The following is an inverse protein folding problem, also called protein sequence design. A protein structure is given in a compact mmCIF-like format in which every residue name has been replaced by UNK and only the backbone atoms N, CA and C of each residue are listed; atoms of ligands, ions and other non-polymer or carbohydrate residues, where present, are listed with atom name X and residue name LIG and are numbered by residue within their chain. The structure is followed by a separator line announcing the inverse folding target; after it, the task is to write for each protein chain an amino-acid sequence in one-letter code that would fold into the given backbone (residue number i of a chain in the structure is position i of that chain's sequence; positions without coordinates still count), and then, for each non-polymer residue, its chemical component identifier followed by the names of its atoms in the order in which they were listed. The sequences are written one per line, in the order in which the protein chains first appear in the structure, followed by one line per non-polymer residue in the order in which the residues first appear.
data_IF_506442561740
#
_entry.id   IF_506442561740
#
_cell.length_a   1.000
_cell.length_b   1.000
_cell.length_c   1.000
_cell.angle_alpha   90.00
_cell.angle_beta   90.00
_cell.angle_gamma   90.00
#
_symmetry.space_group_name_H-M   'P 1'
#
loop_
_entity.id
_entity.type
_entity.pdbx_description
1 polymer ?
#
# COMPACT_ATOMS: atom_id res chain seq x y z
N UNK A 1 29.76 -25.80 51.84
CA UNK A 1 27.92 -25.52 51.47
C UNK A 1 27.99 -24.02 51.00
N UNK A 2 28.11 -24.40 49.31
CA UNK A 2 27.78 -22.56 48.61
C UNK A 2 27.01 -23.10 47.76
N UNK A 3 25.60 -22.39 47.73
CA UNK A 3 24.68 -21.91 46.80
C UNK A 3 24.72 -20.74 45.87
N UNK A 4 25.28 -21.16 44.77
CA UNK A 4 25.33 -20.37 43.86
C UNK A 4 23.89 -19.91 43.58
N UNK A 5 23.44 -18.63 42.88
CA UNK A 5 22.07 -18.30 43.20
C UNK A 5 22.12 -17.52 41.76
N UNK A 6 21.34 -18.66 40.94
CA UNK A 6 21.19 -18.40 39.63
C UNK A 6 20.45 -17.03 39.62
N UNK A 7 20.37 -16.07 39.39
CA UNK A 7 19.63 -14.92 38.52
C UNK A 7 18.80 -14.96 36.92
N UNK A 8 18.06 -15.71 37.26
CA UNK A 8 17.34 -15.92 35.68
C UNK A 8 16.95 -14.02 34.94
N UNK A 9 18.16 -13.80 34.44
CA UNK A 9 17.13 -12.43 33.87
C UNK A 9 16.23 -12.79 33.20
N UNK A 10 14.94 -12.42 33.28
CA UNK A 10 13.67 -12.12 33.31
C UNK A 10 13.91 -10.93 31.94
N UNK A 11 14.05 -11.23 30.47
CA UNK A 11 14.14 -9.77 29.63
C UNK A 11 12.63 -9.14 30.08
N UNK A 12 12.63 -7.90 30.11
CA UNK A 12 11.27 -7.14 30.21
C UNK A 12 11.06 -7.18 28.66
N UNK A 13 9.98 -7.85 28.32
CA UNK A 13 9.39 -7.58 26.80
C UNK A 13 8.85 -5.57 26.75
N UNK A 14 9.94 -5.27 25.83
CA UNK A 14 9.31 -4.03 25.53
C UNK A 14 7.74 -4.16 24.84
N UNK A 15 6.64 -4.02 25.33
CA UNK A 15 5.41 -4.03 24.46
C UNK A 15 5.31 -3.34 23.80
N UNK A 16 5.88 -3.09 22.68
CA UNK A 16 5.66 -2.48 21.83
C UNK A 16 4.80 -3.48 20.39
N UNK A 17 3.72 -3.39 19.77
CA UNK A 17 3.23 -4.51 18.56
C UNK A 17 4.44 -3.94 17.56
N UNK A 18 4.86 -5.03 17.23
CA UNK A 18 5.41 -5.54 15.53
C UNK A 18 4.37 -5.10 14.54
N UNK A 19 4.80 -4.94 13.53
CA UNK A 19 3.96 -4.26 11.98
C UNK A 19 3.20 -5.50 11.94
N UNK A 20 3.29 -6.33 11.91
CA UNK A 20 2.35 -7.94 11.26
C UNK A 20 1.19 -7.67 12.83
N UNK A 21 1.39 -7.18 13.97
CA UNK A 21 0.54 -7.17 14.72
C UNK A 21 -0.29 -6.02 15.03
N UNK A 22 0.75 -4.88 14.58
CA UNK A 22 -0.19 -3.36 14.29
C UNK A 22 -1.08 -3.32 13.17
N UNK A 23 -0.67 -4.11 11.97
CA UNK A 23 -1.67 -4.37 10.60
C UNK A 23 -2.80 -5.51 10.96
N UNK A 24 -2.48 -6.25 12.12
CA UNK A 24 -4.02 -7.36 13.11
C UNK A 24 -3.67 -8.56 12.04
N UNK A 25 -4.99 -9.20 12.15
CA UNK A 25 -5.17 -10.69 11.24
C UNK A 25 -5.82 -10.31 9.99
N UNK A 26 -5.09 -10.22 8.95
CA UNK A 26 -6.15 -10.45 7.58
C UNK A 26 -7.01 -11.01 8.11
N UNK A 27 -8.27 -10.60 7.01
CA UNK A 27 -9.51 -11.44 6.61
C UNK A 27 -8.98 -12.12 5.68
N UNK A 28 -8.25 -11.92 4.64
CA UNK A 28 -7.62 -12.62 3.25
C UNK A 28 -6.19 -13.14 3.61
N UNK A 29 -5.30 -14.68 3.43
CA UNK A 29 -4.64 -14.33 3.15
C UNK A 29 -4.40 -15.32 1.80
N UNK A 30 -3.07 -14.83 1.16
CA UNK A 30 -2.93 -16.33 0.44
C UNK A 30 -1.70 -15.58 -0.68
N UNK A 31 -1.39 -16.42 -1.59
CA UNK A 31 -0.33 -16.70 -2.55
C UNK A 31 -0.94 -15.48 -3.54
N UNK A 32 -0.74 -14.96 -4.66
CA UNK A 32 -1.37 -14.55 -5.27
C UNK A 32 -1.42 -15.05 -6.59
N UNK A 33 -1.01 -16.39 -6.80
CA UNK A 33 -0.76 -17.33 -7.80
C UNK A 33 -2.53 -17.91 -7.66
N UNK A 34 -3.55 -17.95 -5.95
CA UNK A 34 -4.54 -18.70 -6.13
C UNK A 34 -5.59 -17.69 -6.19
N UNK A 35 -5.53 -16.52 -6.38
CA UNK A 35 -6.26 -14.70 -6.38
C UNK A 35 -6.64 -15.59 -8.14
N UNK A 36 -8.29 -15.14 -8.59
CA UNK A 36 -8.46 -15.65 -9.99
C UNK A 36 -8.64 -14.56 -10.51
N UNK A 37 -9.11 -13.36 -9.69
CA UNK A 37 -9.40 -11.93 -10.12
C UNK A 37 -8.54 -10.56 -9.44
N UNK A 38 -7.05 -10.84 -9.31
CA UNK A 38 -6.48 -10.14 -8.71
C UNK A 38 -4.84 -10.57 -9.65
N UNK A 39 -4.67 -9.22 -9.90
CA UNK A 39 -2.91 -9.00 -10.75
C UNK A 39 -2.51 -8.45 -9.50
N UNK A 40 -1.23 -8.96 -9.13
CA UNK A 40 0.05 -8.52 -8.42
C UNK A 40 0.70 -8.29 -9.23
N UNK A 41 1.24 -6.90 -8.98
CA UNK A 41 2.33 -6.51 -9.94
C UNK A 41 3.46 -5.90 -9.19
N UNK A 42 4.88 -5.85 -9.90
CA UNK A 42 5.76 -4.81 -9.68
C UNK A 42 6.07 -3.78 -10.28
N UNK A 43 5.52 -3.34 -11.38
CA UNK A 43 5.66 -1.87 -11.74
C UNK A 43 4.08 -1.76 -12.41
N UNK A 44 4.23 0.16 -12.22
CA UNK A 44 2.71 0.59 -12.49
C UNK A 44 2.19 0.75 -14.27
N UNK A 45 3.21 0.11 -15.19
CA UNK A 45 3.06 0.11 -16.26
C UNK A 45 2.16 -1.18 -16.85
N UNK A 46 1.47 -1.61 -15.74
CA UNK A 46 0.16 -3.12 -16.05
C UNK A 46 -0.86 -2.68 -16.54
N UNK A 47 -1.44 -3.45 -17.13
CA UNK A 47 -3.12 -3.23 -18.16
C UNK A 47 -4.04 -3.86 -16.82
N UNK A 48 -4.68 -3.01 -16.66
CA UNK A 48 -5.96 -3.09 -16.18
C UNK A 48 -7.19 -4.05 -17.18
N UNK A 49 -7.21 -4.93 -16.84
CA UNK A 49 -7.89 -5.89 -17.18
C UNK A 49 -9.25 -5.80 -16.92
N UNK A 50 -10.40 -6.23 -17.75
CA UNK A 50 -11.62 -6.16 -17.05
C UNK A 50 -11.99 -6.81 -15.98
N UNK A 51 -12.52 -6.38 -15.05
CA UNK A 51 -13.15 -7.29 -13.90
C UNK A 51 -11.94 -8.07 -13.02
N UNK A 52 -10.59 -7.49 -13.45
CA UNK A 52 -9.22 -7.58 -12.53
C UNK A 52 -9.10 -6.43 -11.50
N UNK A 53 -8.59 -6.91 -10.36
CA UNK A 53 -8.09 -5.94 -9.51
C UNK A 53 -6.22 -5.98 -10.02
N UNK A 54 -6.08 -4.70 -9.42
CA UNK A 54 -4.75 -4.73 -10.16
C UNK A 54 -3.76 -3.76 -8.49
N UNK A 55 -2.64 -4.78 -7.56
CA UNK A 55 -2.33 -4.39 -6.94
C UNK A 55 -0.52 -4.39 -7.16
N UNK A 56 -0.22 -2.74 -6.75
CA UNK A 56 1.15 -2.81 -6.70
C UNK A 56 1.54 -1.90 -5.62
N UNK A 57 3.16 -2.53 -4.94
CA UNK A 57 3.61 -1.65 -4.38
C UNK A 57 5.11 -1.40 -4.72
N UNK A 58 5.86 -0.52 -4.11
CA UNK A 58 7.05 0.03 -4.50
C UNK A 58 8.09 -0.86 -3.94
N UNK A 59 8.35 -2.05 -3.08
CA UNK A 59 9.23 -2.63 -2.41
C UNK A 59 10.09 -3.30 -3.57
N UNK A 60 9.47 -3.90 -4.71
CA UNK A 60 10.16 -4.69 -5.68
C UNK A 60 10.75 -3.72 -6.65
N UNK A 61 10.32 -2.65 -6.66
CA UNK A 61 11.10 -1.62 -8.08
C UNK A 61 11.61 -1.07 -6.63
N UNK A 62 11.95 -0.48 -5.53
CA UNK A 62 13.10 -0.27 -4.80
C UNK A 62 13.83 -1.32 -4.70
N UNK A 63 14.38 -2.79 -4.47
CA UNK A 63 14.77 -3.83 -4.29
C UNK A 63 15.54 -3.86 -6.03
N UNK A 64 15.02 -3.52 -6.65
CA UNK A 64 15.44 -3.54 -7.92
C UNK A 64 16.28 -2.64 -8.85
N UNK A 65 16.15 -1.32 -8.06
CA UNK A 65 16.95 -0.05 -8.20
C UNK A 65 18.45 -0.53 -7.92
N UNK A 66 18.04 -1.16 -6.15
CA UNK A 66 19.42 -1.41 -5.33
C UNK A 66 19.96 -2.61 -6.23
N UNK A 67 19.43 -3.38 -6.47
CA UNK A 67 20.06 -4.36 -7.53
C UNK A 67 21.57 -3.58 -8.53
N UNK A 68 20.46 -2.96 -9.40
CA UNK A 68 21.10 -2.27 -10.53
C UNK A 68 22.11 -1.46 -9.82
N UNK A 69 22.27 -0.82 -9.07
CA UNK A 69 23.42 0.32 -8.52
C UNK A 69 24.33 -0.79 -8.03
N UNK A 70 24.09 -2.09 -7.29
CA UNK A 70 25.03 -2.70 -7.01
C UNK A 70 26.03 -3.39 -8.12
N UNK A 71 25.32 -3.55 -9.14
CA UNK A 71 26.12 -4.04 -10.39
C UNK A 71 26.72 -2.93 -11.14
N UNK A 72 26.27 -1.58 -11.03
CA UNK A 72 26.56 -0.36 -11.17
C UNK A 72 26.32 -0.63 -13.00
N UNK A 73 24.93 -0.91 -13.17
CA UNK A 73 24.14 -1.23 -14.62
C UNK A 73 22.82 -1.11 -14.68
N UNK A 74 22.20 -1.45 -15.57
CA UNK A 74 20.70 -1.87 -16.01
C UNK A 74 20.66 -3.56 -15.69
N UNK A 75 19.71 -4.17 -15.13
CA UNK A 75 19.64 -5.16 -15.32
C UNK A 75 19.06 -6.34 -16.29
N UNK A 76 19.75 -7.22 -17.41
CA UNK A 76 19.08 -7.78 -18.70
C UNK A 76 18.85 -8.79 -18.46
N UNK A 77 18.52 -10.18 -18.81
CA UNK A 77 18.47 -11.09 -19.16
C UNK A 77 18.17 -12.00 -20.33
N UNK A 78 18.52 -13.05 -20.67
CA UNK A 78 17.88 -14.16 -21.48
C UNK A 78 16.77 -14.40 -22.26
N UNK A 79 16.18 -14.00 -23.09
CA UNK A 79 14.51 -13.89 -23.20
C UNK A 79 13.51 -13.61 -21.76
N UNK A 80 14.24 -11.87 -21.78
CA UNK A 80 13.86 -11.58 -20.67
C UNK A 80 12.29 -11.20 -20.88
N UNK A 81 11.18 -11.22 -19.26
CA UNK A 81 10.05 -10.92 -19.53
C UNK A 81 10.13 -9.07 -19.70
N UNK A 82 9.09 -9.05 -20.43
CA UNK A 82 8.51 -7.08 -20.41
C UNK A 82 9.17 -6.58 -19.33
N UNK A 83 8.37 -6.98 -18.08
CA UNK A 83 8.81 -6.13 -16.83
C UNK A 83 9.69 -5.94 -16.57
N UNK A 84 11.07 -6.56 -16.97
CA UNK A 84 12.61 -6.64 -16.92
C UNK A 84 12.84 -4.43 -17.37
N UNK A 85 12.51 -4.57 -18.69
CA UNK A 85 12.32 -3.03 -19.24
C UNK A 85 11.75 -2.45 -18.83
N UNK A 86 10.46 -2.53 -18.12
CA UNK A 86 9.21 -1.43 -17.38
C UNK A 86 10.64 -0.98 -15.71
N UNK A 87 10.73 -2.25 -15.17
CA UNK A 87 11.74 -2.10 -14.03
C UNK A 87 13.33 -1.43 -13.97
N UNK A 88 14.26 -1.31 -15.27
CA UNK A 88 14.77 -1.06 -15.46
C UNK A 88 14.58 0.80 -15.97
N UNK A 89 13.18 1.78 -15.71
CA UNK A 89 12.94 2.37 -15.70
C UNK A 89 13.08 3.32 -14.10
N UNK A 90 13.27 2.73 -13.28
CA UNK A 90 12.90 3.09 -11.92
C UNK A 90 12.24 4.01 -11.73
N UNK A 91 11.43 3.89 -12.25
CA UNK A 91 9.54 4.72 -12.34
C UNK A 91 9.49 5.50 -10.73
N UNK A 92 9.66 4.42 -9.45
CA UNK A 92 9.67 4.76 -8.09
C UNK A 92 10.88 4.79 -7.72
N UNK A 93 11.63 6.07 -6.83
CA UNK A 93 13.18 5.90 -6.15
C UNK A 93 12.60 6.06 -4.96
N UNK A 94 14.07 6.75 -4.28
CA UNK A 94 14.37 6.83 -2.61
C UNK A 94 13.39 8.46 -2.53
N UNK A 95 13.14 9.22 -3.20
CA UNK A 95 12.62 10.79 -3.85
C UNK A 95 10.80 10.12 -3.36
N UNK A 96 10.69 9.52 -3.81
CA UNK A 96 8.99 8.90 -3.76
C UNK A 96 8.27 8.81 -2.39
N UNK A 97 9.37 8.62 -1.58
CA UNK A 97 9.24 7.91 -0.21
C UNK A 97 9.80 8.88 1.11
N UNK A 98 9.35 8.61 2.41
CA UNK A 98 10.12 9.30 3.32
C UNK A 98 11.26 8.18 3.94
N UNK A 99 12.16 8.56 3.95
CA UNK A 99 13.51 7.39 3.99
C UNK A 99 13.14 7.10 5.76
N UNK A 100 12.58 7.61 6.30
CA UNK A 100 12.11 6.64 8.01
C UNK A 100 11.30 6.05 8.22
N UNK A 101 10.33 5.75 6.75
CA UNK A 101 9.58 4.49 6.15
C UNK A 101 9.85 3.25 5.62
N UNK A 102 11.12 3.56 4.99
CA UNK A 102 11.85 2.10 4.20
C UNK A 102 12.96 1.50 4.69
N UNK A 103 13.41 0.76 4.10
CA UNK A 103 14.66 0.25 3.81
C UNK A 103 14.97 -0.67 2.48
N UNK A 104 16.00 -0.07 1.66
CA UNK A 104 16.20 -0.83 0.59
C UNK A 104 17.82 -1.18 0.62
N UNK A 105 18.40 -2.39 0.09
CA UNK A 105 19.49 -2.28 -0.22
C UNK A 105 20.46 -3.96 -1.07
N UNK A 106 21.19 -3.79 -1.84
CA UNK A 106 21.73 -4.65 -2.27
C UNK A 106 22.84 -5.29 -2.06
N UNK A 107 23.74 -6.74 -2.18
CA UNK A 107 24.62 -7.00 -1.90
C UNK A 107 25.29 -8.75 -2.37
N UNK A 108 26.09 -9.26 -1.73
CA UNK A 108 26.33 -10.82 -1.74
C UNK A 108 25.45 -11.37 -0.51
N UNK A 109 25.04 -12.40 -0.74
CA UNK A 109 24.31 -13.15 0.25
C UNK A 109 25.09 -14.07 1.47
N UNK A 110 25.49 -12.88 2.22
CA UNK A 110 26.56 -13.49 3.39
C UNK A 110 25.84 -12.89 4.69
N UNK A 111 26.76 -13.27 5.94
CA UNK A 111 26.09 -13.41 7.12
C UNK A 111 26.44 -11.80 7.70
N UNK A 112 27.65 -10.90 7.02
CA UNK A 112 26.94 -9.76 6.91
C UNK A 112 26.54 -8.63 6.02
N UNK A 113 26.22 -9.36 5.05
CA UNK A 113 24.51 -8.73 4.94
C UNK A 113 23.64 -8.72 5.36
N UNK A 114 23.05 -9.98 6.16
CA UNK A 114 22.24 -10.09 7.11
C UNK A 114 22.38 -9.29 8.09
N UNK A 115 23.24 -9.46 8.99
CA UNK A 115 23.30 -8.34 10.20
C UNK A 115 23.66 -6.83 9.54
N UNK A 116 24.07 -6.31 8.41
CA UNK A 116 23.60 -4.97 8.32
C UNK A 116 22.26 -4.29 8.19
N UNK A 117 21.41 -5.85 7.19
CA UNK A 117 20.14 -5.72 6.58
C UNK A 117 19.46 -5.66 8.34
N UNK A 118 19.32 -6.12 9.61
CA UNK A 118 18.99 -6.32 10.70
C UNK A 118 19.25 -4.85 11.61
N UNK A 119 20.48 -4.78 11.19
CA UNK A 119 20.71 -3.20 11.88
C UNK A 119 20.18 -2.36 11.25
N UNK A 120 19.92 -2.34 10.30
CA UNK A 120 18.86 -1.14 9.43
C UNK A 120 17.56 -1.37 9.75
N UNK A 121 17.02 -2.62 9.78
CA UNK A 121 15.72 -2.64 9.92
C UNK A 121 15.54 -1.40 11.67
N UNK A 122 16.32 -2.37 12.70
CA UNK A 122 16.49 -1.90 14.31
C UNK A 122 16.68 -0.35 13.95
N UNK A 123 17.42 -0.06 13.50
CA UNK A 123 17.63 1.70 13.20
C UNK A 123 16.56 1.98 12.85
N UNK A 124 16.00 1.91 12.00
CA UNK A 124 14.70 2.47 11.49
C UNK A 124 13.74 2.18 12.01
N UNK A 125 12.93 1.01 12.45
CA UNK A 125 11.76 0.60 12.79
C UNK A 125 11.61 0.21 14.13
N UNK A 126 13.00 0.23 15.09
CA UNK A 126 13.30 -0.33 16.31
C UNK A 126 13.18 -2.33 16.62
N UNK A 127 12.49 -2.58 17.71
CA UNK A 127 12.36 -3.86 17.64
C UNK A 127 10.74 -4.59 16.57
N UNK A 128 10.40 -3.34 16.00
CA UNK A 128 9.01 -3.69 15.48
C UNK A 128 8.77 -4.17 14.13
N UNK A 129 10.03 -4.19 13.38
CA UNK A 129 9.97 -4.70 12.32
C UNK A 129 9.49 -6.26 12.05
N UNK A 130 9.09 -6.75 10.88
CA UNK A 130 9.08 -8.10 10.41
C UNK A 130 8.89 -8.92 9.36
N UNK A 131 10.68 -9.02 9.11
CA UNK A 131 11.05 -9.02 8.01
C UNK A 131 11.15 -10.10 7.33
N UNK A 132 9.95 -10.88 7.42
CA UNK A 132 9.57 -12.65 6.78
C UNK A 132 10.24 -13.19 5.69
N UNK A 133 10.55 -12.05 4.73
CA UNK A 133 11.24 -12.47 3.60
C UNK A 133 12.80 -12.43 3.64
N UNK A 134 13.25 -11.64 4.58
CA UNK A 134 14.42 -11.80 4.88
C UNK A 134 15.39 -13.33 5.71
N UNK A 135 14.33 -13.71 6.21
CA UNK A 135 14.57 -14.66 6.90
C UNK A 135 14.25 -15.99 5.85
N UNK A 136 13.56 -15.74 5.19
CA UNK A 136 13.58 -16.64 4.24
C UNK A 136 14.49 -17.08 3.12
N UNK A 137 15.15 -15.43 3.04
CA UNK A 137 15.91 -15.43 2.01
C UNK A 137 17.22 -15.87 2.59
N UNK A 138 17.13 -15.95 3.89
CA UNK A 138 18.67 -16.26 4.99
C UNK A 138 18.55 -18.06 4.85
N UNK A 139 17.79 -18.94 4.73
CA UNK A 139 17.17 -20.05 5.08
C UNK A 139 17.07 -20.64 3.14
N UNK A 140 16.81 -20.12 2.30
CA UNK A 140 16.26 -20.82 1.12
C UNK A 140 17.65 -20.00 -0.23
N UNK A 141 18.15 -19.20 0.35
CA UNK A 141 19.21 -18.47 -1.01
C UNK A 141 20.34 -19.09 -0.56
N UNK A 142 21.03 -19.20 -1.88
CA UNK A 142 22.31 -19.61 -1.84
C UNK A 142 23.48 -19.03 -1.66
N UNK A 143 23.91 -19.40 -0.80
CA UNK A 143 25.53 -18.49 -0.07
C UNK A 143 26.06 -17.90 -1.13
N UNK A 144 27.08 -16.55 -1.15
CA UNK A 144 27.98 -15.95 -1.93
C UNK A 144 27.20 -15.51 -3.29
N UNK A 145 25.57 -15.82 -3.67
CA UNK A 145 24.86 -15.19 -4.76
C UNK A 145 24.97 -13.52 -4.29
N UNK A 146 24.51 -12.96 -5.28
CA UNK A 146 24.10 -11.44 -5.15
C UNK A 146 22.77 -11.90 -4.28
N UNK A 147 22.00 -10.89 -3.89
CA UNK A 147 20.92 -10.68 -2.79
C UNK A 147 20.05 -8.76 -2.74
N UNK A 148 19.35 -8.82 -3.25
CA UNK A 148 18.29 -7.48 -2.74
C UNK A 148 17.19 -8.07 -1.65
N UNK A 149 17.07 -6.72 -1.33
CA UNK A 149 16.24 -6.60 -0.23
C UNK A 149 15.19 -5.24 -0.03
N UNK A 150 14.10 -5.09 0.11
CA UNK A 150 13.19 -3.54 0.78
C UNK A 150 12.51 -4.17 1.26
N UNK A 151 12.17 -3.23 1.96
CA UNK A 151 11.23 -3.29 2.99
C UNK A 151 10.61 -1.80 3.67
N UNK A 152 9.13 -1.47 3.31
CA UNK A 152 8.32 -0.48 3.67
C UNK A 152 7.43 -1.17 4.36
N UNK A 153 7.16 -0.15 5.39
CA UNK A 153 6.19 0.76 6.58
C UNK A 153 5.91 1.27 6.90
N UNK A 154 4.58 1.82 6.46
CA UNK A 154 3.86 3.60 6.98
C UNK A 154 2.83 2.59 7.45
N UNK A 155 2.28 4.09 8.75
CA UNK A 155 0.97 3.55 9.53
C UNK A 155 0.07 5.05 9.35
N UNK A 156 -0.85 4.85 8.57
CA UNK A 156 -1.40 6.05 8.06
C UNK A 156 -2.53 6.39 9.13
N UNK A 157 -2.19 7.25 10.02
CA UNK A 157 -3.72 7.27 11.04
C UNK A 157 -4.83 8.26 10.17
N UNK A 158 -5.88 8.01 10.59
CA UNK A 158 -6.66 9.05 10.49
C UNK A 158 -6.78 10.35 11.46
N UNK A 159 -6.97 11.06 11.79
CA UNK A 159 -7.02 12.37 12.77
C UNK A 159 -8.52 11.72 13.73
N UNK A 160 -9.43 11.81 13.03
CA UNK A 160 -10.41 11.45 13.71
C UNK A 160 -11.10 10.06 12.55
N UNK A 161 -11.50 9.02 13.51
CA UNK A 161 -12.11 7.61 13.00
C UNK A 161 -13.46 8.01 12.35
N UNK A 162 -13.58 7.35 11.09
CA UNK A 162 -14.87 7.22 10.43
C UNK A 162 -15.81 6.19 11.51
N UNK A 163 -16.91 6.38 10.99
CA UNK A 163 -17.88 5.31 11.46
C UNK A 163 -17.68 4.03 10.72
N UNK A 164 -17.90 2.95 11.84
CA UNK A 164 -18.03 1.24 10.57
C UNK A 164 -19.24 1.38 10.40
N UNK A 165 -19.69 1.11 9.33
CA UNK A 165 -21.24 1.23 9.03
C UNK A 165 -21.81 -0.38 9.08
N UNK A 166 -22.73 0.12 9.70
CA UNK A 166 -23.49 -1.68 9.87
C UNK A 166 -24.14 -2.04 8.90
N UNK A 167 -24.67 -1.43 7.52
CA UNK A 167 -25.45 -1.60 6.56
C UNK A 167 -24.42 -2.26 5.72
N UNK A 168 -24.47 -3.13 4.75
CA UNK A 168 -23.12 -3.86 4.21
C UNK A 168 -23.17 -2.80 2.97
N UNK A 169 -22.33 -2.29 1.82
CA UNK A 169 -22.17 -1.83 0.61
C UNK A 169 -22.38 -2.70 -0.60
N UNK A 170 -23.38 -2.85 -1.50
CA UNK A 170 -22.71 -3.38 -2.43
C UNK A 170 -22.01 -3.43 -3.37
N UNK A 171 -20.73 -3.67 -3.48
CA UNK A 171 -19.52 -3.92 -4.20
C UNK A 171 -20.35 -4.55 -5.77
N UNK A 172 -21.06 -3.69 -7.02
CA UNK A 172 -21.59 -4.62 -7.83
C UNK A 172 -22.61 -5.47 -7.28
N UNK A 173 -22.84 -6.73 -7.25
CA UNK A 173 -23.08 -7.52 -6.66
C UNK A 173 -23.22 -8.04 -5.42
N UNK A 174 -22.33 -7.67 -4.59
CA UNK A 174 -21.04 -8.62 -3.54
C UNK A 174 -21.32 -7.39 -1.94
N UNK A 175 -21.77 -8.29 -1.37
CA UNK A 175 -22.16 -7.50 -0.12
C UNK A 175 -20.90 -7.24 0.97
N UNK A 176 -20.00 -6.02 0.95
CA UNK A 176 -19.19 -5.99 1.70
C UNK A 176 -18.97 -5.07 2.64
N UNK A 177 -18.27 -4.98 3.69
CA UNK A 177 -18.35 -4.66 4.97
C UNK A 177 -17.85 -2.68 5.01
N UNK A 178 -18.61 -2.11 5.08
CA UNK A 178 -17.59 -0.59 4.63
C UNK A 178 -17.32 0.36 5.99
N UNK A 179 -17.10 1.73 5.44
CA UNK A 179 -16.77 2.67 6.39
C UNK A 179 -16.88 4.00 6.11
N UNK A 180 -16.96 4.95 7.02
CA UNK A 180 -17.50 6.58 6.63
C UNK A 180 -18.17 7.53 7.84
N UNK A 181 -19.52 8.07 7.05
CA UNK A 181 -20.51 8.72 7.27
C UNK A 181 -21.73 8.80 6.56
N UNK A 182 -22.64 8.69 7.44
CA UNK A 182 -24.34 8.76 6.61
C UNK A 182 -24.09 10.49 6.61
N UNK A 183 -25.68 10.40 6.17
CA UNK A 183 -26.41 12.00 6.22
C UNK A 183 -26.78 12.86 7.35
N UNK A 184 -26.35 13.85 7.26
CA UNK A 184 -26.28 14.71 8.53
C UNK A 184 -27.50 14.25 9.54
N UNK A 185 -28.76 13.99 9.16
CA UNK A 185 -29.62 14.00 10.35
C UNK A 185 -29.65 12.44 11.39
N UNK A 186 -28.38 11.82 10.74
CA UNK A 186 -27.70 10.12 11.27
C UNK A 186 -26.42 10.57 12.15
N UNK A 187 -25.67 11.67 11.91
CA UNK A 187 -24.56 12.04 12.20
C UNK A 187 -24.14 12.09 13.55
N UNK A 188 -23.09 11.20 14.16
CA UNK A 188 -22.22 11.61 15.45
C UNK A 188 -22.08 13.19 15.35
N UNK A 189 -21.55 13.72 16.40
CA UNK A 189 -20.59 14.98 17.10
C UNK A 189 -18.92 14.18 15.95
N UNK A 190 -18.87 12.90 16.37
CA UNK A 190 -17.50 12.78 15.73
C UNK A 190 -17.87 12.92 14.09
N UNK A 191 -18.48 12.33 13.63
CA UNK A 191 -18.95 12.36 12.16
C UNK A 191 -18.75 13.41 11.37
N UNK A 192 -18.83 14.94 12.25
CA UNK A 192 -18.62 16.49 11.82
C UNK A 192 -17.14 16.38 11.90
N UNK A 193 -16.33 16.28 12.86
CA UNK A 193 -15.06 16.31 12.73
C UNK A 193 -14.41 15.04 11.42
N UNK A 194 -15.14 14.01 11.18
CA UNK A 194 -14.56 13.49 10.43
C UNK A 194 -14.66 13.63 9.02
N UNK A 195 -15.57 14.89 8.50
CA UNK A 195 -16.30 15.20 7.63
C UNK A 195 -14.84 16.49 7.00
N UNK A 196 -13.98 16.81 8.46
CA UNK A 196 -13.44 17.54 8.02
C UNK A 196 -11.80 17.44 7.02
N UNK A 197 -11.72 16.05 7.36
CA UNK A 197 -10.64 15.03 6.20
C UNK A 197 -10.75 14.82 5.69
N UNK A 198 -11.98 14.83 4.73
CA UNK A 198 -12.55 14.69 3.07
C UNK A 198 -12.32 15.92 2.38
N UNK A 199 -11.24 16.09 1.74
CA UNK A 199 -11.17 16.75 0.58
C UNK A 199 -11.29 16.57 -0.94
N UNK A 200 -13.28 16.73 -1.36
CA UNK A 200 -13.46 16.65 -2.70
C UNK A 200 -11.98 17.26 -3.86
N UNK A 201 -11.07 16.57 -4.17
CA UNK A 201 -10.35 16.95 -5.36
C UNK A 201 -11.19 17.22 -6.61
N UNK A 202 -11.67 16.69 -7.23
CA UNK A 202 -12.94 16.70 -8.32
C UNK A 202 -13.57 16.01 -8.52
N UNK A 203 -14.99 16.64 -8.87
CA UNK A 203 -16.02 15.95 -8.89
C UNK A 203 -17.52 16.03 -10.13
N UNK A 204 -17.29 15.01 -10.99
CA UNK A 204 -17.90 15.32 -12.42
C UNK A 204 -19.40 14.68 -11.96
N UNK A 205 -19.31 13.04 -11.20
CA UNK A 205 -21.10 12.44 -10.92
C UNK A 205 -20.87 11.75 -9.82
N UNK A 206 -21.98 11.17 -9.64
CA UNK A 206 -21.71 9.86 -8.39
C UNK A 206 -20.84 8.76 -8.86
N UNK A 207 -20.56 8.74 -9.95
CA UNK A 207 -20.16 7.96 -10.73
C UNK A 207 -18.42 8.40 -11.16
N UNK A 208 -18.23 9.35 -11.21
CA UNK A 208 -17.13 10.31 -11.47
C UNK A 208 -16.24 10.84 -10.56
N UNK A 209 -15.46 10.40 -9.27
CA UNK A 209 -15.10 12.02 -8.11
C UNK A 209 -14.20 11.16 -7.79
N UNK A 210 -12.84 12.39 -7.44
CA UNK A 210 -11.73 12.23 -6.56
C UNK A 210 -11.74 12.81 -5.21
N UNK A 211 -11.30 12.40 -4.60
CA UNK A 211 -11.24 12.82 -3.24
C UNK A 211 -9.77 12.58 -2.29
N UNK A 212 -9.09 13.26 -1.78
CA UNK A 212 -8.15 12.86 -0.55
C UNK A 212 -8.52 13.07 0.53
N UNK A 213 -8.34 11.82 1.32
CA UNK A 213 -8.52 11.98 2.81
C UNK A 213 -7.07 12.02 3.51
N UNK A 214 -7.37 13.41 4.33
CA UNK A 214 -6.23 13.55 5.30
C UNK A 214 -6.02 12.78 6.43
N UNK A 215 -4.76 12.62 6.24
CA UNK A 215 -4.03 11.73 7.56
C UNK A 215 -3.42 12.56 8.46
N UNK A 216 -2.89 12.28 9.73
CA UNK A 216 -2.41 12.68 10.28
C UNK A 216 -0.71 13.01 10.49
N UNK A 217 -0.46 12.25 9.86
CA UNK A 217 0.95 12.44 8.41
C UNK A 217 0.56 13.73 7.18
N UNK A 218 1.50 14.98 7.54
CA UNK A 218 1.29 15.78 6.32
C UNK A 218 2.09 15.53 5.16
N UNK A 219 3.09 14.47 5.43
CA UNK A 219 4.00 14.02 4.30
C UNK A 219 3.15 12.85 3.31
N UNK A 220 2.22 12.28 3.79
CA UNK A 220 1.60 11.36 3.01
C UNK A 220 -0.20 11.50 2.20
N UNK A 221 -0.33 11.17 1.62
CA UNK A 221 -1.98 11.88 1.06
C UNK A 221 -2.42 10.21 0.39
N UNK A 222 -3.34 10.26 0.86
CA UNK A 222 -4.30 8.93 0.70
C UNK A 222 -5.37 9.82 -0.23
N UNK A 223 -5.49 8.91 -1.08
CA UNK A 223 -6.27 9.54 -2.65
C UNK A 223 -7.48 8.48 -3.24
N UNK A 224 -8.54 8.54 -2.99
CA UNK A 224 -9.74 7.88 -3.52
C UNK A 224 -10.32 8.20 -4.86
N UNK A 225 -10.22 7.24 -6.07
CA UNK A 225 -10.51 7.98 -7.11
C UNK A 225 -11.83 6.77 -7.99
N UNK A 226 -12.75 7.04 -7.83
CA UNK A 226 -14.16 6.26 -8.64
C UNK A 226 -13.93 6.97 -10.20
N UNK A 227 -13.26 6.15 -11.00
CA UNK A 227 -13.03 7.48 -12.20
C UNK A 227 -13.18 5.83 -13.68
N UNK A 228 -13.65 5.96 -14.55
CA UNK A 228 -13.09 5.27 -15.54
C UNK A 228 -11.56 4.45 -15.87
N UNK A 229 -11.34 3.63 -15.86
CA UNK A 229 -9.95 3.18 -16.04
C UNK A 229 -9.44 3.21 -17.21
N UNK A 230 -8.11 3.53 -17.42
CA UNK A 230 -7.44 3.67 -18.88
C UNK A 230 -6.40 1.75 -18.97
N UNK A 231 -6.26 2.42 -20.27
CA UNK A 231 -5.55 0.90 -20.57
C UNK A 231 -4.67 0.10 -19.48
N UNK A 232 -3.53 1.21 -18.67
CA UNK A 232 -2.57 1.04 -18.13
C UNK A 232 -2.87 1.72 -16.85
N UNK A 233 -2.33 1.04 -15.57
CA UNK A 233 -2.27 1.46 -14.19
C UNK A 233 -1.45 2.97 -14.35
N UNK A 234 -0.79 3.46 -14.59
CA UNK A 234 -0.20 4.58 -15.16
C UNK A 234 -0.70 5.32 -15.45
N UNK A 235 -1.19 4.93 -16.72
CA UNK A 235 -2.21 6.26 -17.46
C UNK A 235 -3.65 6.61 -16.43
N UNK A 236 -4.07 5.91 -15.56
CA UNK A 236 -5.05 5.49 -14.93
C UNK A 236 -4.55 6.92 -13.99
N UNK A 237 -3.17 6.73 -13.25
CA UNK A 237 -2.81 6.97 -12.02
C UNK A 237 -2.22 8.93 -12.64
N UNK A 238 -1.84 9.07 -13.88
CA UNK A 238 -1.34 9.91 -14.86
C UNK A 238 -2.99 11.27 -14.69
N UNK A 239 -3.84 10.51 -15.47
CA UNK A 239 -5.29 11.23 -15.47
C UNK A 239 -6.01 11.02 -14.16
N UNK A 240 -5.90 10.72 -13.08
CA UNK A 240 -6.25 11.57 -11.71
C UNK A 240 -5.88 12.11 -11.36
N UNK A 241 -3.65 12.20 -11.23
CA UNK A 241 -3.11 13.29 -10.89
C UNK A 241 -3.27 14.60 -11.70
N UNK A 242 -3.45 14.72 -12.96
CA UNK A 242 -3.86 15.89 -13.81
C UNK A 242 -5.24 16.78 -12.92
N UNK A 243 -6.16 15.50 -13.03
CA UNK A 243 -7.66 15.93 -12.24
C UNK A 243 -7.80 16.57 -10.76
N UNK A 244 -6.73 16.07 -10.34
CA UNK A 244 -6.49 16.78 -8.50
C UNK A 244 -5.66 18.05 -9.28
N UNK A 245 -4.72 17.97 -9.83
CA UNK A 245 -4.07 19.60 -9.67
C UNK A 245 -5.24 20.49 -10.69
N UNK A 246 -5.79 20.14 -11.82
CA UNK A 246 -6.73 20.70 -12.74
C UNK A 246 -7.80 20.00 -12.29
N UNK A 247 -8.47 20.50 -11.54
CA UNK A 247 -10.58 19.86 -11.40
C UNK A 247 -11.20 20.72 -11.94
N UNK A 248 -12.34 20.16 -12.49
CA UNK A 248 -13.56 20.95 -12.73
C UNK A 248 -13.84 21.24 -12.13
N UNK A 249 -14.46 20.61 -10.96
CA UNK A 249 -15.81 21.36 -9.94
C UNK A 249 -15.26 20.82 -8.67
N UNK A 250 -14.86 22.28 -7.87
CA UNK A 250 -14.35 22.42 -6.36
C UNK A 250 -15.16 22.42 -5.39
N UNK A 251 -16.54 23.02 -5.45
CA UNK A 251 -17.49 23.59 -4.81
C UNK A 251 -18.71 22.24 -4.44
N UNK A 252 -18.14 21.10 -3.57
CA UNK A 252 -19.47 20.41 -3.09
C UNK A 252 -19.26 19.87 -1.60
N UNK A 253 -20.14 19.91 -0.84
CA UNK A 253 -20.11 19.41 0.87
C UNK A 253 -20.60 18.24 0.38
N UNK A 254 -19.69 17.08 0.88
CA UNK A 254 -19.86 15.47 1.29
C UNK A 254 -21.29 15.57 2.17
N UNK A 255 -22.59 14.80 1.28
CA UNK A 255 -23.20 14.71 2.56
C UNK A 255 -23.50 12.88 3.10
N UNK A 256 -22.71 12.14 2.46
CA UNK A 256 -22.84 10.36 2.87
C UNK A 256 -21.17 10.36 2.43
N UNK A 257 -20.32 9.33 2.99
CA UNK A 257 -19.11 8.77 2.00
C UNK A 257 -19.18 7.21 2.61
N UNK A 258 -19.32 6.12 1.75
CA UNK A 258 -19.09 4.81 2.01
C UNK A 258 -17.92 4.21 1.11
N UNK A 259 -17.17 3.75 2.04
CA UNK A 259 -15.31 3.00 1.63
C UNK A 259 -15.51 1.43 1.35
N UNK A 260 -15.32 0.60 0.89
CA UNK A 260 -15.11 -0.81 1.46
C UNK A 260 -13.87 -0.95 2.54
N UNK A 261 -14.28 -1.89 3.40
CA UNK A 261 -13.30 -2.20 4.32
C UNK A 261 -11.98 -3.74 3.18
N UNK A 262 -10.81 -3.23 3.55
CA UNK A 262 -9.77 -4.23 2.96
C UNK A 262 -8.61 -4.57 3.92
N UNK A 263 -8.71 -5.82 4.28
CA UNK A 263 -7.49 -6.60 4.99
C UNK A 263 -6.93 -7.68 4.60
N UNK A 264 -5.47 -7.69 3.77
CA UNK A 264 -5.39 -9.31 3.31
C UNK A 264 -3.88 -9.14 3.60
N UNK A 265 -3.48 -10.03 3.25
CA UNK A 265 -1.44 -10.52 3.85
C UNK A 265 -1.49 -11.76 2.35
N UNK A 266 -1.06 -10.79 1.25
CA UNK A 266 -0.84 -11.70 -0.16
C UNK A 266 0.79 -11.58 -0.49
N UNK A 267 1.36 -12.68 -0.70
CA UNK A 267 2.63 -13.01 -1.41
C UNK A 267 2.46 -13.20 -2.96
N UNK A 268 3.19 -12.72 -3.67
CA UNK A 268 3.70 -12.80 -5.17
C UNK A 268 5.36 -13.45 -4.84
N UNK A 269 5.00 -14.50 -5.46
CA UNK A 269 6.79 -15.05 -6.51
C UNK A 269 6.56 -14.80 -7.46
N UNK A 270 7.57 -13.81 -8.19
CA UNK A 270 7.88 -13.67 -9.37
C UNK A 270 8.03 -14.59 -10.12
N UNK A 271 8.12 -15.51 -10.54
CA UNK A 271 8.59 -17.07 -11.46
C UNK A 271 8.68 -16.77 -13.25
N UNK A 272 8.56 -15.31 -12.93
CA UNK A 272 9.04 -14.56 -14.50
C UNK A 272 10.58 -14.44 -14.79
N UNK A 273 11.33 -13.94 -13.11
CA UNK A 273 12.24 -13.98 -13.50
C UNK A 273 13.15 -14.71 -13.05
N UNK A 274 12.90 -15.81 -12.76
CA UNK A 274 13.67 -17.25 -11.86
C UNK A 274 13.94 -17.51 -12.96
N UNK A 275 15.42 -18.30 -12.70
CA UNK A 275 16.43 -19.47 -13.46
C UNK A 275 17.62 -18.97 -14.53
N UNK A 276 16.98 -17.59 -15.27
CA UNK A 276 17.95 -16.70 -16.32
C UNK A 276 18.97 -16.00 -15.56
N UNK A 277 20.21 -16.62 -15.85
CA UNK A 277 21.12 -15.59 -15.37
C UNK A 277 21.32 -14.23 -15.63
N UNK A 278 21.73 -13.42 -14.62
CA UNK A 278 21.93 -11.64 -15.14
C UNK A 278 22.88 -11.42 -16.08
N UNK A 279 22.28 -10.64 -17.36
CA UNK A 279 23.74 -10.85 -18.09
C UNK A 279 23.96 -9.08 -17.52
N UNK A 280 25.26 -9.18 -17.08
CA UNK A 280 25.99 -7.69 -16.63
C UNK A 280 27.31 -6.76 -17.76
N UNK A 281 26.49 -5.73 -17.74
CA UNK A 281 27.69 -4.97 -18.93
C UNK A 281 28.99 -5.42 -18.35
N UNK A 282 29.41 -5.74 -16.81
CA UNK A 282 31.26 -6.11 -16.50
C UNK A 282 31.31 -7.20 -16.74
N UNK A 283 32.66 -7.66 -16.98
CA UNK A 283 32.56 -9.06 -17.11
C UNK A 283 33.39 -9.76 -15.88
N UNK A 284 34.05 -8.93 -15.18
CA UNK A 284 34.29 -9.49 -13.76
C UNK A 284 33.42 -9.62 -12.58
N UNK A 285 32.10 -10.13 -13.36
CA UNK A 285 31.16 -10.91 -11.91
C UNK A 285 30.72 -11.64 -12.77
N UNK A 286 30.01 -12.86 -11.78
CA UNK A 286 29.85 -14.40 -12.28
C UNK A 286 27.94 -14.05 -12.67
N UNK A 287 27.97 -14.54 -13.77
CA UNK A 287 25.99 -14.16 -14.15
C UNK A 287 25.62 -15.35 -13.37
N UNK A 288 25.53 -14.85 -11.96
CA UNK A 288 23.95 -15.80 -11.00
C UNK A 288 22.88 -15.42 -11.72
N UNK A 289 21.89 -16.45 -11.35
CA UNK A 289 20.79 -16.27 -11.62
C UNK A 289 19.44 -15.70 -10.48
N UNK A 290 18.50 -14.70 -10.66
CA UNK A 290 17.34 -15.16 -9.90
C UNK A 290 16.78 -16.65 -9.19
N UNK A 291 17.09 -16.74 -7.75
CA UNK A 291 16.77 -17.98 -7.25
C UNK A 291 15.54 -17.73 -6.82
N UNK A 292 15.38 -16.62 -5.83
CA UNK A 292 13.93 -16.22 -5.34
C UNK A 292 13.97 -14.70 -5.56
N UNK A 293 12.42 -14.71 -6.25
CA UNK A 293 12.24 -13.26 -6.62
C UNK A 293 10.39 -13.08 -5.55
N UNK A 294 10.57 -12.32 -4.67
CA UNK A 294 9.42 -12.36 -3.82
C UNK A 294 8.74 -11.17 -3.33
N UNK A 295 7.46 -10.92 -3.33
CA UNK A 295 7.33 -9.49 -2.73
C UNK A 295 5.54 -10.27 -1.81
N UNK A 296 5.58 -9.55 -0.28
CA UNK A 296 4.39 -9.51 0.79
C UNK A 296 4.13 -8.30 0.82
N UNK A 297 2.73 -8.23 0.25
CA UNK A 297 1.63 -6.90 0.76
C UNK A 297 0.73 -7.33 1.55
N UNK A 298 1.26 -6.34 3.03
CA UNK A 298 0.28 -6.92 3.95
C UNK A 298 -0.42 -5.22 4.06
N UNK A 299 -2.29 -5.31 3.88
CA UNK A 299 -2.39 -4.00 4.32
C UNK A 299 -3.86 -4.26 4.76
N UNK A 300 -4.07 -2.72 5.65
CA UNK A 300 -5.06 -2.66 6.06
C UNK A 300 -6.00 -1.45 5.58
N UNK A 301 -7.23 -1.27 5.27
CA UNK A 301 -7.57 -0.16 4.93
C UNK A 301 -9.16 -0.05 6.02
N UNK A 302 -9.31 1.08 6.85
CA UNK A 302 -10.01 0.44 7.45
C UNK A 302 -10.91 2.39 8.27
N UNK A 303 -11.64 1.77 9.10
CA UNK A 303 -12.46 3.40 9.75
C UNK A 303 -10.97 4.39 10.41
N UNK A 304 -10.18 3.64 10.94
CA UNK A 304 -9.16 4.27 12.01
C UNK A 304 -8.13 4.69 11.18
N UNK A 305 -7.52 4.47 9.44
CA UNK A 305 -6.32 4.12 8.96
C UNK A 305 -5.74 3.56 9.97
N UNK A 306 -4.47 3.90 10.83
CA UNK A 306 -3.82 3.23 11.62
C UNK A 306 -3.07 4.22 12.65
N UNK A 307 -3.18 3.87 14.12
CA UNK A 307 -3.71 4.82 14.61
C UNK A 307 -3.27 5.72 16.00
N UNK A 308 -3.53 6.80 16.53
CA UNK A 308 -3.48 8.18 17.45
C UNK A 308 -1.87 9.17 17.02
N UNK A 309 -2.40 10.89 17.44
CA UNK A 309 -3.74 11.64 18.19
C UNK A 309 -3.12 13.02 18.25
N UNK A 310 -3.73 13.87 18.23
CA UNK A 310 -3.46 15.28 18.62
C UNK A 310 -4.73 16.28 18.72
N UNK A 311 -4.69 17.43 18.90
CA UNK A 311 -6.26 18.71 19.21
C UNK A 311 -5.88 19.66 18.07
N UNK A 312 -6.84 20.63 17.62
CA UNK A 312 -6.63 21.36 17.32
C UNK A 312 -8.41 22.02 16.91
N UNK A 313 -8.24 23.68 17.25
CA UNK A 313 -9.41 24.14 16.99
C UNK A 313 -9.26 25.44 16.60
N UNK A 314 -10.53 25.80 15.36
CA UNK A 314 -10.68 26.95 14.23
C UNK A 314 -12.36 27.28 13.64
N UNK A 315 -11.85 28.52 13.91
CA UNK A 315 -12.84 29.48 13.31
C UNK A 315 -12.98 30.49 12.27
N UNK A 316 -13.81 30.33 11.35
CA UNK A 316 -13.56 31.72 10.23
C UNK A 316 -14.57 31.31 9.36
N UNK A 317 -15.46 32.67 9.11
CA UNK A 317 -16.47 32.22 7.77
C UNK A 317 -15.84 33.69 6.57
N UNK A 318 -16.92 33.24 5.90
CA UNK A 318 -17.31 34.32 4.43
C UNK A 318 -18.25 32.80 3.65
N UNK A 319 -19.13 34.03 2.98
CA UNK A 319 -20.28 33.74 1.81
C UNK A 319 -19.57 34.39 0.49
N UNK A 320 -19.04 33.72 -0.62
CA UNK A 320 -20.52 33.87 -1.53
C UNK A 320 -20.62 32.67 -2.01
N UNK A 321 -22.07 32.54 -3.25
CA UNK A 321 -22.46 31.37 -4.12
C UNK A 321 -23.36 30.21 -3.89
N UNK A 322 -23.54 30.06 -4.71
CA UNK A 322 -24.73 28.98 -4.73
C UNK A 322 -24.61 27.90 -3.44
N UNK A 323 -25.81 27.67 -2.50
CA UNK A 323 -25.82 26.64 -1.29
C UNK A 323 -25.04 25.61 -1.86
N UNK A 324 -23.84 24.81 -1.55
CA UNK A 324 -23.50 23.75 -2.11
C UNK A 324 -23.87 22.32 -2.01
N UNK A 325 -24.86 21.57 -3.16
CA UNK A 325 -25.64 20.75 -3.37
C UNK A 325 -24.68 19.61 -2.61
N UNK A 326 -25.83 19.01 -1.23
CA UNK A 326 -24.77 17.70 -0.37
C UNK A 326 -25.01 16.63 -1.32
N UNK A 327 -23.56 16.13 -1.99
CA UNK A 327 -23.53 15.01 -2.59
C UNK A 327 -23.07 13.63 -1.84
N UNK A 328 -23.66 12.41 -2.62
CA UNK A 328 -22.74 11.26 -1.60
C UNK A 328 -21.50 10.37 -2.54
N UNK A 329 -20.57 10.09 -1.61
CA UNK A 329 -19.10 9.87 -2.18
C UNK A 329 -19.27 8.61 -1.83
N UNK A 330 -20.00 7.41 -2.84
CA UNK A 330 -19.92 5.65 -2.44
C UNK A 330 -18.96 5.27 -3.78
N UNK A 331 -18.28 4.02 -2.59
CA UNK A 331 -17.48 3.31 -3.50
C UNK A 331 -18.06 2.17 -3.81
N UNK A 332 -18.67 1.85 -4.29
CA UNK A 332 -19.95 0.82 -4.87
C UNK A 332 -19.32 0.13 -6.21
N UNK A 333 -18.52 0.54 -6.86
CA UNK A 333 -18.19 -0.19 -7.98
C UNK A 333 -16.70 0.70 -8.38
N UNK A 334 -15.99 0.00 -9.50
CA UNK A 334 -14.59 0.03 -9.80
C UNK A 334 -13.92 1.16 -9.07
N UNK A 335 -12.60 1.45 -8.75
CA UNK A 335 -11.78 2.47 -8.18
C UNK A 335 -10.54 2.32 -8.12
N UNK A 336 -9.74 3.49 -7.77
CA UNK A 336 -8.45 3.38 -7.28
C UNK A 336 -8.06 3.73 -6.33
N UNK A 337 -7.20 3.01 -5.34
CA UNK A 337 -6.62 4.06 -4.12
C UNK A 337 -5.29 3.76 -4.48
N UNK A 338 -4.77 5.08 -4.21
CA UNK A 338 -3.40 5.32 -3.73
C UNK A 338 -2.95 5.96 -2.33
N UNK A 339 -1.64 5.97 -2.58
CA UNK A 339 -0.58 6.26 -1.18
C UNK A 339 0.52 6.84 -1.84
N UNK A 340 0.32 8.06 -1.49
CA UNK A 340 1.85 8.79 -2.39
C UNK A 340 2.61 10.14 -1.17
N UNK A 341 3.80 9.89 -1.64
CA UNK A 341 4.31 11.55 -0.61
C UNK A 341 3.64 12.60 -1.13
N UNK A 342 3.76 13.43 -0.22
CA UNK A 342 3.32 14.50 -0.65
C UNK A 342 4.42 15.06 -1.80
N UNK A 343 4.11 16.31 -2.61
CA UNK A 343 4.27 16.85 -3.85
C UNK A 343 5.17 15.77 -4.44
N UNK A 344 5.00 14.20 -4.62
CA UNK A 344 5.75 13.57 -5.26
C UNK A 344 4.96 13.18 -6.52
N UNK A 345 5.28 12.93 -7.61
CA UNK A 345 4.66 12.74 -8.70
C UNK A 345 4.14 11.01 -8.70
N UNK A 346 4.87 10.07 -8.22
CA UNK A 346 4.49 8.60 -8.13
C UNK A 346 3.97 8.22 -6.55
N UNK A 347 2.71 7.29 -6.99
CA UNK A 347 2.49 6.75 -5.67
C UNK A 347 3.46 5.53 -5.51
N UNK A 348 3.74 5.21 -4.23
CA UNK A 348 4.30 4.21 -3.36
C UNK A 348 3.53 2.93 -3.09
N UNK A 349 2.28 2.83 -2.69
CA UNK A 349 1.28 1.81 -3.31
C UNK A 349 -0.33 2.09 -4.30
N UNK A 350 -0.42 1.37 -4.85
CA UNK A 350 -1.72 1.16 -5.61
C UNK A 350 -2.46 0.34 -5.70
N UNK A 351 -3.93 0.32 -5.52
CA UNK A 351 -4.59 -0.70 -6.30
C UNK A 351 -5.98 -0.60 -6.54
N UNK A 352 -5.90 -0.77 -7.95
CA UNK A 352 -7.24 -0.73 -8.75
C UNK A 352 -7.98 -1.68 -8.41
N UNK A 353 -8.94 -1.76 -7.57
CA UNK A 353 -10.08 -2.40 -7.40
C UNK A 353 -11.25 -2.39 -8.32
N UNK A 354 -11.32 -3.66 -8.83
CA UNK A 354 -12.28 -3.79 -9.92
C UNK A 354 -13.31 -4.74 -9.50
N UNK A 355 -13.40 -5.73 -8.51
CA UNK A 355 -14.12 -6.30 -7.74
C UNK A 355 -14.16 -6.44 -6.38
N UNK A 356 -14.73 -7.79 -5.70
CA UNK A 356 -15.14 -7.78 -4.45
C UNK A 356 -13.79 -8.49 -3.45
N UNK A 357 -12.77 -9.47 -4.45
CA UNK A 357 -12.31 -10.51 -3.78
C UNK A 357 -11.07 -10.05 -2.71
N UNK A 358 -10.36 -8.47 -3.22
CA UNK A 358 -9.91 -8.39 -1.60
C UNK A 358 -10.56 -7.25 -0.83
N UNK A 359 -11.93 -7.35 -0.92
CA UNK A 359 -12.81 -6.66 -0.16
C UNK A 359 -13.04 -7.34 1.02
N UNK A 360 -13.44 -6.98 2.07
CA UNK A 360 -13.79 -7.79 3.75
C UNK A 360 -15.49 -8.12 2.90
N UNK A 361 -15.87 -9.47 3.07
CA UNK A 361 -17.36 -9.62 2.96
C UNK A 361 -17.97 -9.48 4.15
N UNK A 362 -19.29 -9.17 3.71
CA UNK A 362 -20.61 -8.65 4.70
C UNK A 362 -20.65 -9.89 5.77
N UNK A 363 -20.49 -9.64 7.12
CA UNK A 363 -20.60 -10.63 8.20
C UNK A 363 -21.63 -12.12 8.19
N UNK A 364 -22.63 -11.59 7.25
CA UNK A 364 -23.96 -12.16 7.49
C UNK A 364 -24.07 -12.82 5.87
N UNK A 365 -22.95 -12.64 4.94
CA UNK A 365 -22.85 -13.26 3.46
C UNK A 365 -23.65 -14.30 3.25
N UNK A 366 -23.08 -15.69 4.13
CA UNK A 366 -23.06 -17.14 4.31
C UNK A 366 -24.67 -17.52 4.72
N UNK A 367 -25.59 -16.67 5.07
CA UNK A 367 -26.74 -16.40 5.31
C UNK A 367 -27.77 -16.38 4.39
N UNK A 368 -27.25 -15.64 3.13
CA UNK A 368 -28.16 -15.26 2.26
C UNK A 368 -27.83 -16.17 1.15
N UNK A 369 -27.25 -17.49 0.96
CA UNK A 369 -27.25 -18.26 -0.20
C UNK A 369 -28.03 -19.46 0.29
#
# INVERSE_FOLDING_TARGET
MTKQSHRHRVAVATGEANHDATAGVPALKADARDLLQTIVTAHLEQEIAPDRNVLYCATFQLAWNELCDYFGCEIHMPDEHPMVAVLNKRAITSMDLDPNSYIALAGINSDEFFLHAEQMLKGRFGPRASPILLDIARDQAPRNYWITYAYLFKELRFRYPFDRLPEPLFFGQSPVQCFGFGPPGRRSVVAGWALSQVRICDFVGEDDFIVSLSLESSEDRLYLAKVAPLARLDQTIESVMARIREPQFRHVVPRTMKVPLLNFDLMRSFTELLGKPLRLTNPDREEAPFVIARQRIRFRFDEKGAVLLSEALGAGGGLPDDPPKPKDLIFDRPFLIMLAREGTANPYFVLWVANAELLEPALNASRMR
#
